data_IF_881457809586
#
_entry.id   IF_881457809586
#
_cell.length_a   1.000
_cell.length_b   1.000
_cell.length_c   1.000
_cell.angle_alpha   90.00
_cell.angle_beta   90.00
_cell.angle_gamma   90.00
#
_symmetry.space_group_name_H-M   'P 1'
#
loop_
_entity.id
_entity.type
_entity.pdbx_description
1 polymer ?
#
# COMPACT_ATOMS: atom_id res chain seq x y z
N UNK A 1 35.90 39.19 -39.89
CA UNK A 1 35.94 39.02 -41.01
C UNK A 1 34.39 39.12 -41.35
N UNK A 2 33.37 39.48 -42.03
CA UNK A 2 32.17 39.49 -42.79
C UNK A 2 30.95 39.14 -41.95
N UNK A 3 29.68 40.58 -41.71
CA UNK A 3 28.71 40.72 -42.36
C UNK A 3 28.12 39.14 -42.55
N UNK A 4 26.59 39.16 -42.57
CA UNK A 4 25.59 40.23 -42.99
C UNK A 4 24.22 40.09 -42.82
N UNK A 5 23.38 41.02 -42.35
CA UNK A 5 22.15 41.28 -42.53
C UNK A 5 21.09 40.39 -42.94
N UNK A 6 20.00 40.54 -42.65
CA UNK A 6 18.66 40.88 -42.36
C UNK A 6 17.57 39.91 -42.61
N UNK A 7 16.28 40.70 -41.95
CA UNK A 7 15.54 42.10 -41.54
C UNK A 7 14.45 42.00 -42.00
N UNK A 8 13.17 42.59 -40.99
CA UNK A 8 11.75 43.16 -41.28
C UNK A 8 10.57 42.16 -41.33
N UNK A 9 9.30 42.60 -41.16
CA UNK A 9 8.70 43.90 -40.87
C UNK A 9 7.26 43.81 -40.68
N UNK A 10 6.72 44.24 -39.77
CA UNK A 10 5.89 45.06 -39.90
C UNK A 10 4.37 44.70 -39.81
N UNK A 11 2.79 44.63 -39.63
CA UNK A 11 2.74 45.77 -38.83
C UNK A 11 1.08 45.37 -38.65
N UNK A 12 0.55 46.15 -37.84
CA UNK A 12 -0.88 46.50 -37.11
C UNK A 12 -1.50 47.41 -37.88
N UNK A 13 -3.19 47.61 -38.22
CA UNK A 13 -3.87 47.46 -36.97
C UNK A 13 -5.56 47.56 -37.30
N UNK A 14 -6.48 47.96 -36.38
CA UNK A 14 -7.97 47.96 -36.63
C UNK A 14 -9.04 47.81 -35.85
N UNK A 15 -9.84 48.20 -35.09
CA UNK A 15 -10.63 48.18 -34.36
C UNK A 15 -12.17 48.70 -35.18
N UNK A 16 -13.40 47.23 -34.85
CA UNK A 16 -14.54 48.45 -35.11
C UNK A 16 -15.51 47.50 -33.58
N UNK A 17 -16.41 48.60 -33.00
CA UNK A 17 -17.95 47.95 -32.16
C UNK A 17 -18.95 48.66 -33.36
N UNK A 18 -19.78 48.19 -33.44
CA UNK A 18 -21.20 48.93 -32.69
C UNK A 18 -22.10 47.87 -31.59
N UNK A 19 -22.95 48.82 -30.95
CA UNK A 19 -23.94 48.73 -29.61
C UNK A 19 -25.05 49.25 -30.23
N UNK A 20 -26.35 48.89 -29.63
CA UNK A 20 -27.53 49.19 -30.30
C UNK A 20 -28.42 47.86 -29.96
N UNK A 21 -29.11 47.41 -29.27
CA UNK A 21 -30.50 48.38 -28.34
C UNK A 21 -31.53 47.41 -28.72
N UNK A 22 -32.77 47.06 -27.74
CA UNK A 22 -34.04 47.26 -27.18
C UNK A 22 -34.97 46.73 -27.86
N UNK A 23 -36.09 45.77 -27.32
CA UNK A 23 -37.59 45.82 -27.42
C UNK A 23 -38.25 44.98 -27.82
N UNK A 24 -39.07 43.98 -27.71
CA UNK A 24 -40.22 43.53 -26.80
C UNK A 24 -40.81 42.33 -27.47
N UNK A 25 -41.44 41.37 -26.39
CA UNK A 25 -43.19 41.26 -25.89
C UNK A 25 -42.99 39.42 -25.40
N UNK A 26 -43.99 39.90 -24.49
CA UNK A 26 -44.26 38.95 -23.86
C UNK A 26 -45.72 38.03 -24.42
N UNK A 27 -45.40 36.09 -23.90
CA UNK A 27 -46.40 35.83 -24.40
C UNK A 27 -46.49 34.62 -23.37
N UNK A 28 -47.41 34.40 -22.36
CA UNK A 28 -47.57 33.66 -21.30
C UNK A 28 -48.32 32.53 -21.65
N UNK A 29 -47.73 31.62 -21.20
CA UNK A 29 -48.82 30.33 -20.84
C UNK A 29 -48.28 29.09 -19.58
N UNK A 30 -49.13 28.67 -19.35
CA UNK A 30 -49.02 28.05 -17.90
C UNK A 30 -49.40 26.83 -17.64
N UNK A 31 -48.34 25.98 -16.70
CA UNK A 31 -48.51 24.79 -16.12
C UNK A 31 -47.05 23.79 -16.67
N UNK A 32 -47.33 22.73 -15.62
CA UNK A 32 -47.46 22.36 -14.75
C UNK A 32 -45.99 22.24 -13.42
N UNK A 33 -45.61 22.32 -11.98
CA UNK A 33 -45.05 22.56 -11.70
C UNK A 33 -43.95 20.86 -11.23
N UNK A 34 -43.36 21.37 -12.01
CA UNK A 34 -41.94 19.94 -11.89
C UNK A 34 -41.50 19.78 -10.20
N UNK A 35 -42.55 18.97 -9.38
CA UNK A 35 -41.71 18.58 -8.23
C UNK A 35 -40.14 17.79 -8.76
N UNK A 36 -39.31 19.03 -7.92
CA UNK A 36 -38.06 18.51 -7.83
C UNK A 36 -37.85 17.50 -6.77
N UNK A 37 -38.03 16.07 -7.05
CA UNK A 37 -37.28 15.16 -6.49
C UNK A 37 -35.83 14.97 -6.53
N UNK A 38 -35.55 15.83 -5.78
CA UNK A 38 -33.87 15.93 -4.92
C UNK A 38 -34.11 14.78 -4.11
N UNK A 39 -34.34 13.45 -5.08
CA UNK A 39 -33.21 12.26 -4.15
C UNK A 39 -31.94 12.65 -3.84
N UNK A 40 -31.91 13.49 -3.16
CA UNK A 40 -30.43 13.08 -2.07
C UNK A 40 -30.18 11.87 -1.72
N UNK A 41 -29.87 11.51 -2.47
CA UNK A 41 -28.77 9.82 -1.81
C UNK A 41 -28.40 10.51 -0.82
N UNK A 42 -28.48 9.93 0.56
CA UNK A 42 -27.87 10.63 1.68
C UNK A 42 -25.79 10.26 1.17
N UNK A 43 -25.11 11.44 1.75
CA UNK A 43 -23.92 11.34 1.54
C UNK A 43 -23.61 10.59 2.40
N UNK A 44 -23.06 9.52 2.06
CA UNK A 44 -22.34 8.45 3.17
C UNK A 44 -21.07 9.35 3.20
N UNK A 45 -20.80 10.01 3.55
CA UNK A 45 -19.32 10.35 4.66
C UNK A 45 -18.76 9.49 5.13
N UNK A 46 -18.99 8.40 4.73
CA UNK A 46 -17.91 7.17 5.56
C UNK A 46 -16.92 7.90 5.84
N UNK A 47 -16.69 7.91 7.19
CA UNK A 47 -15.19 8.64 7.68
C UNK A 47 -14.24 7.70 6.88
N UNK A 48 -13.73 8.54 6.12
CA UNK A 48 -12.59 8.14 5.45
C UNK A 48 -11.58 7.86 6.50
N UNK A 49 -10.64 6.62 6.82
CA UNK A 49 -9.82 6.25 8.30
C UNK A 49 -10.92 5.69 9.23
N UNK A 50 -11.73 5.08 9.09
CA UNK A 50 -12.61 4.51 9.93
C UNK A 50 -12.40 2.97 9.42
N UNK A 51 -11.75 2.47 10.03
CA UNK A 51 -11.50 1.36 9.70
C UNK A 51 -12.43 0.19 10.16
N UNK A 52 -12.82 0.44 10.91
CA UNK A 52 -14.06 -0.43 11.81
C UNK A 52 -15.24 -0.98 11.31
N UNK A 53 -15.76 0.22 9.76
CA UNK A 53 -16.64 0.02 9.33
C UNK A 53 -16.42 -1.11 7.92
N UNK A 54 -14.82 -1.27 7.79
CA UNK A 54 -14.64 -2.32 6.35
C UNK A 54 -14.23 -3.45 6.54
N UNK A 55 -14.99 -3.82 5.35
CA UNK A 55 -14.54 -5.22 5.82
C UNK A 55 -12.85 -5.92 5.48
N UNK A 56 -12.41 -5.11 5.04
CA UNK A 56 -11.14 -5.31 4.70
C UNK A 56 -10.42 -4.13 3.87
N UNK A 57 -9.43 -4.16 3.13
CA UNK A 57 -8.78 -3.23 2.50
C UNK A 57 -7.52 -4.07 1.47
N UNK A 58 -7.19 -3.39 0.18
CA UNK A 58 -6.65 -3.48 -0.76
C UNK A 58 -5.58 -2.48 -0.80
N UNK A 59 -4.13 -3.53 -0.84
CA UNK A 59 -2.72 -2.74 -0.91
C UNK A 59 -1.97 -2.49 -2.24
N UNK A 60 -2.20 -1.48 -2.84
CA UNK A 60 -1.08 -1.29 -4.01
C UNK A 60 -0.04 -0.36 -3.85
N UNK A 61 0.96 -0.99 -3.91
CA UNK A 61 2.23 -0.02 -4.35
C UNK A 61 2.59 0.71 -5.96
N UNK A 62 2.82 1.78 -5.50
CA UNK A 62 2.74 2.70 -6.36
C UNK A 62 4.63 3.06 -6.93
N UNK A 63 4.94 2.86 -8.50
CA UNK A 63 6.19 3.58 -8.50
C UNK A 63 6.18 4.29 -9.04
N UNK A 64 6.91 5.12 -9.18
CA UNK A 64 6.94 7.16 -9.66
C UNK A 64 8.33 6.70 -10.95
N UNK A 65 8.30 6.15 -11.81
CA UNK A 65 8.89 5.96 -12.57
C UNK A 65 9.82 6.61 -13.37
N UNK A 66 10.17 7.95 -12.37
CA UNK A 66 11.06 9.00 -12.47
C UNK A 66 12.38 9.15 -13.25
N UNK A 67 13.04 7.75 -12.21
CA UNK A 67 15.29 8.02 -11.90
C UNK A 67 15.63 6.84 -12.34
N UNK A 68 15.09 6.35 -12.98
CA UNK A 68 16.11 4.75 -13.75
C UNK A 68 17.32 5.40 -14.81
N UNK A 69 17.10 6.96 -15.02
CA UNK A 69 18.43 7.30 -16.18
C UNK A 69 19.52 7.93 -15.96
N UNK A 70 19.66 7.77 -14.99
CA UNK A 70 21.33 8.20 -14.29
C UNK A 70 22.29 7.47 -13.77
N UNK A 71 22.01 5.85 -13.90
CA UNK A 71 23.24 5.30 -13.10
C UNK A 71 23.45 4.70 -11.23
N UNK A 72 23.00 5.20 -11.18
CA UNK A 72 22.86 6.00 -9.81
C UNK A 72 22.05 4.65 -8.75
N UNK A 73 22.35 4.01 -7.77
CA UNK A 73 21.57 2.96 -7.32
C UNK A 73 20.91 3.31 -6.38
N UNK A 74 20.00 3.75 -7.03
CA UNK A 74 19.12 4.78 -6.35
C UNK A 74 17.29 4.10 -6.20
N UNK A 75 17.23 3.76 -5.04
CA UNK A 75 15.67 3.14 -4.67
C UNK A 75 14.50 4.17 -4.64
N UNK A 76 13.41 4.27 -4.85
CA UNK A 76 12.74 5.10 -5.14
C UNK A 76 11.77 4.88 -3.46
N UNK A 77 11.39 6.18 -2.77
CA UNK A 77 10.94 6.31 -1.75
C UNK A 77 9.48 5.34 -2.33
N UNK A 78 8.86 4.01 -1.06
CA UNK A 78 7.77 3.40 -1.40
C UNK A 78 6.54 4.41 -1.22
N UNK A 79 5.92 3.73 -1.90
CA UNK A 79 4.27 4.75 -1.89
C UNK A 79 3.16 3.79 -1.72
N UNK A 80 1.99 3.68 -1.49
CA UNK A 80 1.13 2.48 -1.53
C UNK A 80 -0.29 3.61 -1.27
N UNK A 81 -1.14 2.32 -2.28
CA UNK A 81 -2.56 3.21 -2.50
C UNK A 81 -3.24 1.86 -1.34
N UNK A 82 -4.27 2.55 -0.33
CA UNK A 82 -5.22 1.73 0.55
C UNK A 82 -5.90 2.09 0.50
N UNK A 83 -7.08 0.80 -0.17
CA UNK A 83 -7.81 0.78 -0.81
C UNK A 83 -9.30 0.05 -0.35
N UNK A 84 -10.53 0.28 -0.31
CA UNK A 84 -11.83 -0.10 0.52
C UNK A 84 -11.71 -1.91 -0.19
N UNK A 85 -11.77 -2.77 0.55
CA UNK A 85 -12.05 -3.80 -0.19
C UNK A 85 -13.66 -3.66 -0.69
N UNK A 86 -14.04 -4.09 -1.84
CA UNK A 86 -15.70 -4.28 -1.87
C UNK A 86 -15.98 -5.40 -1.12
N UNK A 87 -17.45 -4.71 -0.57
CA UNK A 87 -18.44 -5.45 0.06
C UNK A 87 -18.92 -6.92 -0.30
N UNK A 88 -18.77 -8.02 -0.23
CA UNK A 88 -18.87 -9.21 0.05
C UNK A 88 -17.62 -10.48 -0.19
N UNK A 89 -16.68 -9.28 -0.62
CA UNK A 89 -15.35 -9.69 -1.11
C UNK A 89 -14.61 -9.83 0.15
N UNK A 90 -13.84 -11.07 -0.15
CA UNK A 90 -12.97 -11.42 0.75
C UNK A 90 -11.70 -12.19 0.46
N UNK A 91 -10.21 -11.94 1.00
CA UNK A 91 -9.23 -12.14 0.49
C UNK A 91 -8.90 -13.94 0.86
N UNK A 92 -8.65 -14.38 -0.56
CA UNK A 92 -8.63 -15.70 -0.52
C UNK A 92 -7.67 -16.50 0.66
N UNK A 93 -7.57 -17.62 1.14
CA UNK A 93 -7.07 -17.96 2.07
C UNK A 93 -6.61 -19.41 1.58
N UNK A 94 -6.38 -19.71 0.28
CA UNK A 94 -6.07 -20.88 -0.46
C UNK A 94 -5.56 -20.92 -2.04
N UNK A 95 -5.12 -21.74 -2.72
CA UNK A 95 -5.02 -21.81 -3.99
C UNK A 95 -6.17 -22.01 -4.71
N UNK A 96 -6.81 -22.86 -4.28
CA UNK A 96 -8.05 -23.66 -4.40
C UNK A 96 -9.31 -23.48 -4.08
N UNK A 97 -9.53 -22.12 -3.38
CA UNK A 97 -10.61 -21.49 -3.00
C UNK A 97 -11.60 -21.34 -3.98
N UNK A 98 -12.83 -21.33 -4.77
CA UNK A 98 -13.59 -21.24 -5.78
C UNK A 98 -13.98 -19.77 -5.87
N UNK A 99 -14.23 -18.55 -7.04
CA UNK A 99 -14.55 -17.28 -6.92
C UNK A 99 -13.56 -16.77 -6.27
N UNK A 100 -12.06 -17.09 -5.85
CA UNK A 100 -10.82 -16.00 -5.54
C UNK A 100 -10.93 -14.58 -6.19
N UNK A 101 -11.18 -13.86 -5.77
CA UNK A 101 -11.02 -12.62 -6.79
C UNK A 101 -9.29 -11.90 -6.56
N UNK A 102 -9.32 -11.37 -7.96
CA UNK A 102 -7.75 -11.11 -8.58
C UNK A 102 -7.76 -10.24 -9.30
N UNK A 103 -7.98 -8.87 -8.31
CA UNK A 103 -8.14 -7.86 -9.45
C UNK A 103 -7.30 -7.31 -10.16
N UNK A 104 -7.74 -6.79 -10.84
CA UNK A 104 -6.78 -6.08 -12.28
C UNK A 104 -6.42 -4.76 -11.69
N UNK A 105 -5.05 -4.19 -12.38
CA UNK A 105 -5.19 -2.57 -11.80
C UNK A 105 -5.66 -1.34 -12.40
N UNK A 106 -6.99 -1.78 -13.19
CA UNK A 106 -8.38 -0.87 -13.18
C UNK A 106 -8.72 -0.68 -11.99
N UNK A 107 -9.50 -2.16 -11.53
CA UNK A 107 -10.06 -2.53 -10.87
C UNK A 107 -9.62 -2.27 -9.42
N UNK A 108 -8.62 -2.20 -9.04
CA UNK A 108 -8.03 -1.28 -7.80
C UNK A 108 -8.40 0.09 -7.67
N UNK A 109 -7.87 0.62 -9.05
CA UNK A 109 -7.46 2.39 -9.11
C UNK A 109 -9.15 3.00 -8.75
N UNK A 110 -10.68 2.01 -9.28
CA UNK A 110 -11.74 2.09 -8.95
C UNK A 110 -12.42 2.20 -7.68
N UNK A 111 -11.40 2.00 -6.57
CA UNK A 111 -12.05 1.42 -5.53
C UNK A 111 -11.80 2.98 -4.95
N UNK A 112 -12.89 2.84 -3.58
CA UNK A 112 -12.51 4.01 -2.92
C UNK A 112 -11.47 4.44 -2.24
N UNK A 113 -10.55 5.28 -2.04
CA UNK A 113 -9.19 4.98 -0.79
C UNK A 113 -9.47 5.43 0.20
N UNK A 114 -9.13 4.59 1.45
CA UNK A 114 -9.11 4.97 2.18
C UNK A 114 -7.50 5.68 3.44
N UNK A 115 -6.52 5.60 2.71
CA UNK A 115 -5.36 6.12 2.81
C UNK A 115 -4.68 6.04 1.84
N UNK A 116 -3.55 7.11 1.30
CA UNK A 116 -2.24 7.17 0.83
C UNK A 116 -1.04 7.21 1.70
N UNK A 117 -0.44 6.24 1.92
CA UNK A 117 1.12 5.43 2.59
C UNK A 117 2.28 6.69 1.99
N UNK A 118 3.31 6.89 2.38
CA UNK A 118 4.43 7.56 1.74
C UNK A 118 5.67 7.68 2.74
N UNK A 119 6.33 6.88 2.07
CA UNK A 119 7.84 6.99 2.70
C UNK A 119 8.43 8.02 3.08
N UNK A 120 8.93 8.50 4.03
CA UNK A 120 10.28 9.68 4.05
C UNK A 120 10.91 8.75 4.66
N UNK A 121 12.86 8.88 3.65
CA UNK A 121 13.82 8.25 3.97
C UNK A 121 14.61 9.50 3.76
N UNK A 122 16.04 9.17 3.65
CA UNK A 122 17.23 9.83 3.75
C UNK A 122 17.76 9.06 2.07
N UNK A 123 17.99 9.99 1.07
CA UNK A 123 18.46 9.46 -0.22
C UNK A 123 19.84 9.05 -0.36
N UNK A 124 20.63 9.65 0.82
CA UNK A 124 22.13 8.99 1.22
C UNK A 124 21.48 7.15 1.53
N UNK A 125 20.92 7.25 2.63
CA UNK A 125 21.14 6.18 3.32
C UNK A 125 20.50 5.22 2.36
N UNK A 126 19.08 5.28 1.49
CA UNK A 126 18.81 4.35 0.29
C UNK A 126 19.84 4.17 -0.47
N UNK A 127 20.76 4.76 -0.93
CA UNK A 127 22.31 4.52 -1.68
C UNK A 127 23.35 3.91 -1.33
N UNK A 128 23.32 4.46 0.17
CA UNK A 128 23.97 3.59 0.87
C UNK A 128 23.48 2.09 1.88
N UNK A 129 22.44 1.51 1.89
CA UNK A 129 22.04 0.43 2.41
C UNK A 129 21.59 -0.46 0.88
N UNK A 130 21.52 -0.05 -0.11
CA UNK A 130 21.32 -0.56 -1.47
C UNK A 130 22.62 -1.37 -1.95
N UNK A 131 23.73 -0.14 -2.16
CA UNK A 131 25.33 -0.78 -2.51
C UNK A 131 25.66 -1.47 -1.42
N UNK A 132 25.32 -2.04 -0.11
CA UNK A 132 25.39 -2.90 0.32
C UNK A 132 24.63 -4.04 0.51
N UNK A 133 24.04 -4.10 -0.20
CA UNK A 133 22.92 -5.16 -0.15
C UNK A 133 21.93 -5.20 0.97
N UNK A 134 22.27 -3.96 1.78
CA UNK A 134 21.21 -4.39 2.85
C UNK A 134 20.05 -3.03 2.98
N UNK A 135 19.68 -2.82 1.64
CA UNK A 135 18.27 -1.83 0.93
C UNK A 135 17.26 -2.56 2.30
N UNK A 136 16.89 -3.38 2.90
CA UNK A 136 15.51 -3.86 3.43
C UNK A 136 15.87 -3.34 5.30
N UNK A 137 17.07 -3.14 5.80
CA UNK A 137 17.60 -3.01 6.63
C UNK A 137 17.90 -0.61 6.85
N UNK A 138 16.77 -0.21 5.70
CA UNK A 138 17.00 1.07 5.83
C UNK A 138 15.82 1.10 6.91
N UNK A 139 16.64 2.68 8.10
CA UNK A 139 15.55 3.72 8.89
C UNK A 139 14.69 3.88 7.41
N UNK A 140 13.19 4.09 7.92
CA UNK A 140 12.37 4.99 7.03
C UNK A 140 11.07 4.90 8.31
N UNK A 141 10.11 6.17 7.52
CA UNK A 141 9.23 6.43 8.07
C UNK A 141 8.20 6.23 7.41
N UNK A 142 6.82 6.35 7.16
CA UNK A 142 5.45 5.78 6.54
C UNK A 142 4.64 6.85 7.21
N UNK A 143 4.48 7.77 6.20
CA UNK A 143 3.33 8.83 6.78
C UNK A 143 2.02 8.38 6.06
N UNK A 144 0.64 8.78 6.55
CA UNK A 144 -0.65 8.51 6.36
C UNK A 144 -0.95 9.46 5.78
N UNK A 145 -1.77 9.52 4.22
CA UNK A 145 -2.16 11.07 4.10
C UNK A 145 -4.09 9.91 3.96
N UNK A 146 -4.83 10.98 3.92
CA UNK A 146 -6.40 10.60 3.41
C UNK A 146 -6.67 12.13 2.41
N UNK A 147 -7.68 12.19 2.31
CA UNK A 147 -7.98 13.05 1.44
C UNK A 147 -6.96 14.41 0.83
N UNK A 148 -5.79 14.19 0.68
CA UNK A 148 -4.33 14.93 0.20
C UNK A 148 -4.10 15.13 1.36
N UNK A 149 -4.69 15.18 2.58
CA UNK A 149 -3.94 15.89 4.17
C UNK A 149 -2.90 14.77 4.53
N UNK A 150 -2.30 15.12 5.08
CA UNK A 150 -1.72 14.51 6.55
C UNK A 150 -1.98 14.38 7.42
N UNK A 151 -2.26 12.75 7.81
CA UNK A 151 -2.48 12.62 9.15
C UNK A 151 -1.58 12.30 10.24
N UNK A 152 -1.80 12.39 11.53
CA UNK A 152 -1.22 12.29 12.87
C UNK A 152 -0.42 11.05 12.74
N UNK A 153 -0.99 9.98 11.84
CA UNK A 153 -0.69 8.37 11.74
C UNK A 153 0.81 8.70 11.46
N UNK A 154 1.76 7.91 12.02
CA UNK A 154 3.20 7.79 11.63
C UNK A 154 3.84 6.31 12.39
N UNK A 155 3.90 5.49 11.02
CA UNK A 155 4.85 4.57 11.50
C UNK A 155 6.62 4.90 11.18
N UNK A 156 7.00 4.31 12.21
CA UNK A 156 8.51 4.54 12.20
C UNK A 156 9.28 3.43 12.26
N UNK A 157 10.14 3.14 11.49
CA UNK A 157 10.85 1.72 11.07
C UNK A 157 12.52 2.23 11.50
N UNK A 158 13.15 1.46 12.96
CA UNK A 158 14.90 1.90 13.11
C UNK A 158 15.21 1.28 11.77
N UNK A 159 16.72 1.38 11.70
CA UNK A 159 17.66 1.06 11.54
C UNK A 159 17.97 -0.50 12.13
N UNK A 160 17.75 -1.25 12.13
CA UNK A 160 17.97 -2.59 12.89
C UNK A 160 18.24 -3.46 11.80
N UNK A 161 19.51 -4.64 12.00
CA UNK A 161 20.02 -6.10 11.89
C UNK A 161 19.28 -6.97 11.43
N UNK A 162 17.74 -6.96 12.32
CA UNK A 162 16.93 -8.16 12.10
C UNK A 162 17.56 -9.34 13.17
N UNK A 163 16.91 -10.76 13.64
CA UNK A 163 17.36 -11.40 14.87
C UNK A 163 18.18 -12.17 14.76
N UNK A 164 18.88 -12.69 13.34
CA UNK A 164 19.91 -13.36 13.32
C UNK A 164 21.13 -12.46 14.36
N UNK A 165 20.69 -11.00 14.43
CA UNK A 165 21.90 -10.48 15.36
C UNK A 165 21.23 -10.17 16.63
N UNK A 166 20.15 -10.52 17.07
CA UNK A 166 19.70 -10.45 18.12
C UNK A 166 18.86 -9.02 18.21
N UNK A 167 18.78 -8.67 17.08
CA UNK A 167 17.95 -6.83 17.12
C UNK A 167 16.91 -7.21 16.42
N UNK A 168 15.81 -7.41 16.55
CA UNK A 168 14.51 -7.72 15.87
C UNK A 168 13.95 -6.66 15.08
N UNK A 169 13.63 -6.57 13.73
CA UNK A 169 12.94 -5.69 13.06
C UNK A 169 11.95 -5.41 13.73
N UNK A 170 11.75 -4.21 13.93
CA UNK A 170 10.52 -3.41 14.80
C UNK A 170 9.46 -2.39 13.90
N UNK A 171 8.19 -1.89 13.27
CA UNK A 171 7.59 -0.63 13.10
C UNK A 171 6.88 -0.30 14.35
N UNK A 172 7.27 0.93 14.90
CA UNK A 172 6.29 1.82 15.63
C UNK A 172 5.61 2.23 15.36
N UNK A 173 4.32 2.04 15.03
CA UNK A 173 2.71 3.09 14.66
C UNK A 173 2.69 3.76 16.19
N UNK A 174 2.40 5.14 15.76
CA UNK A 174 2.22 6.08 16.64
C UNK A 174 1.13 7.26 16.20
N UNK A 175 -0.13 7.66 16.86
CA UNK A 175 -1.11 8.82 16.14
C UNK A 175 -0.56 10.16 17.81
N UNK A 176 -0.52 11.30 17.09
CA UNK A 176 0.15 12.52 17.48
C UNK A 176 0.86 11.89 18.20
N UNK A 177 2.23 11.57 17.61
CA UNK A 177 3.39 11.04 19.13
C UNK A 177 2.89 9.92 20.12
N UNK A 178 1.64 9.67 20.24
CA UNK A 178 1.40 8.38 21.18
C UNK A 178 1.63 7.14 20.45
N UNK A 179 2.26 6.11 21.10
CA UNK A 179 2.45 4.84 20.57
C UNK A 179 0.84 3.81 20.54
N UNK A 180 0.66 3.50 19.33
CA UNK A 180 -0.40 2.59 19.40
C UNK A 180 -0.16 0.94 19.06
N UNK A 181 0.64 0.82 18.80
CA UNK A 181 1.16 -0.33 18.66
C UNK A 181 2.32 -0.69 18.53
N UNK A 182 2.99 -1.72 17.84
CA UNK A 182 4.38 -2.22 17.86
C UNK A 182 4.30 -3.56 16.75
N UNK A 183 4.82 -3.20 15.51
CA UNK A 183 5.07 -4.92 14.81
C UNK A 183 6.68 -4.74 15.24
N UNK A 184 6.93 -6.39 15.48
CA UNK A 184 7.81 -7.33 15.85
C UNK A 184 8.13 -8.43 15.19
N UNK A 185 9.77 -8.63 14.17
CA UNK A 185 9.75 -9.71 13.64
C UNK A 185 10.17 -11.12 15.64
N UNK A 186 8.77 -11.98 15.42
CA UNK A 186 9.13 -12.71 16.24
C UNK A 186 10.62 -13.92 15.73
N UNK A 187 11.04 -13.69 16.89
CA UNK A 187 12.75 -14.80 16.98
C UNK A 187 12.70 -15.40 18.25
N UNK A 188 11.39 -15.55 18.82
CA UNK A 188 11.84 -15.99 20.55
C UNK A 188 12.56 -17.64 20.17
N UNK A 189 12.28 -17.99 18.80
CA UNK A 189 13.12 -19.39 18.43
C UNK A 189 14.18 -19.59 17.84
N UNK A 190 15.20 -18.17 17.91
CA UNK A 190 16.36 -18.64 17.50
C UNK A 190 17.48 -19.39 18.03
N UNK A 191 17.64 -19.48 18.91
CA UNK A 191 18.37 -20.64 20.28
C UNK A 191 17.49 -22.29 20.26
N UNK A 192 16.23 -22.11 19.89
CA UNK A 192 15.60 -23.34 19.67
C UNK A 192 15.13 -23.93 18.40
N UNK A 193 15.12 -23.09 16.99
CA UNK A 193 14.51 -23.50 15.98
C UNK A 193 15.01 -23.14 14.62
N UNK A 194 16.19 -22.53 14.43
CA UNK A 194 17.54 -22.42 13.69
C UNK A 194 16.91 -23.13 12.40
N UNK A 195 16.57 -24.39 12.86
CA UNK A 195 15.90 -25.40 11.47
C UNK A 195 14.66 -25.32 11.36
N UNK A 196 13.55 -24.61 12.04
CA UNK A 196 12.33 -24.55 11.50
C UNK A 196 12.18 -22.88 10.65
N UNK A 197 13.20 -22.14 10.51
CA UNK A 197 13.14 -20.78 10.06
C UNK A 197 14.00 -21.37 8.72
N UNK A 198 15.27 -21.47 8.92
CA UNK A 198 15.90 -22.01 7.56
C UNK A 198 15.13 -23.19 6.72
N UNK A 199 14.89 -24.25 7.72
CA UNK A 199 14.12 -25.41 6.66
C UNK A 199 12.89 -25.50 6.30
N UNK A 200 12.36 -24.48 6.75
CA UNK A 200 10.78 -24.33 6.48
C UNK A 200 10.06 -22.68 6.08
N UNK A 201 11.43 -21.80 5.68
CA UNK A 201 11.18 -20.67 4.90
C UNK A 201 10.33 -20.21 5.87
N UNK A 202 10.55 -19.75 6.89
CA UNK A 202 8.87 -19.30 7.40
C UNK A 202 9.46 -18.10 8.39
N UNK A 203 8.92 -16.67 8.21
CA UNK A 203 9.31 -15.73 9.10
C UNK A 203 7.98 -15.17 9.55
N UNK A 204 8.32 -15.14 11.28
CA UNK A 204 6.55 -14.50 11.92
C UNK A 204 6.92 -13.20 12.18
N UNK A 205 5.71 -12.37 12.52
CA UNK A 205 6.13 -11.21 12.68
C UNK A 205 4.51 -10.56 13.75
N UNK A 206 5.05 -10.56 15.02
CA UNK A 206 4.05 -10.19 15.88
C UNK A 206 3.33 -9.06 15.63
N UNK A 207 2.18 -8.79 15.50
CA UNK A 207 1.48 -8.06 16.35
C UNK A 207 0.52 -7.43 16.98
N UNK A 208 1.61 -6.28 18.04
CA UNK A 208 1.40 -5.94 19.21
C UNK A 208 0.30 -4.51 19.42
N UNK A 209 -0.56 -4.64 20.13
CA UNK A 209 -1.34 -3.58 20.10
C UNK A 209 -1.53 -2.91 21.80
N UNK A 210 -0.53 -1.38 22.03
CA UNK A 210 -0.72 -0.74 23.53
C UNK A 210 -0.26 0.24 23.13
N UNK A 211 -0.63 1.56 24.34
CA UNK A 211 -0.14 2.50 24.28
C UNK A 211 1.12 3.51 24.78
N UNK A 212 2.07 2.15 24.98
CA UNK A 212 4.10 1.96 25.48
C UNK A 212 3.90 0.56 25.34
N UNK A 213 5.17 0.60 25.36
CA UNK A 213 6.14 -0.89 25.67
C UNK A 213 5.59 -1.83 26.78
N UNK A 214 5.34 -1.29 28.13
CA UNK A 214 4.89 -2.20 29.10
C UNK A 214 3.56 -2.49 29.14
N UNK A 215 2.13 -2.02 28.12
CA UNK A 215 1.18 -2.31 28.03
C UNK A 215 0.88 -2.93 26.40
N UNK A 216 1.87 -3.46 26.25
CA UNK A 216 1.67 -4.41 24.51
C UNK A 216 1.54 -5.54 24.92
N UNK A 217 -0.18 -5.64 23.67
CA UNK A 217 -0.62 -7.16 23.79
C UNK A 217 0.00 -7.67 22.41
N UNK A 218 -0.07 -8.67 22.59
CA UNK A 218 0.12 -9.55 20.96
C UNK A 218 -1.15 -9.85 20.77
N UNK A 219 -1.53 -9.26 19.26
CA UNK A 219 -3.02 -9.90 18.98
C UNK A 219 -3.12 -10.59 17.72
N UNK A 220 -1.96 -10.46 16.64
CA UNK A 220 -2.09 -11.31 15.63
C UNK A 220 -0.19 -11.77 15.46
N UNK A 221 -0.15 -12.87 15.17
CA UNK A 221 1.22 -13.27 14.22
C UNK A 221 1.12 -12.95 12.58
N UNK A 222 1.46 -12.44 11.88
CA UNK A 222 1.59 -13.11 10.12
C UNK A 222 2.78 -13.92 10.17
N UNK A 223 2.40 -14.96 9.55
CA UNK A 223 3.41 -16.13 9.09
C UNK A 223 3.82 -16.09 7.62
N UNK A 224 4.61 -15.48 7.44
CA UNK A 224 5.28 -15.58 6.24
C UNK A 224 5.95 -16.81 5.55
N UNK A 225 5.12 -17.50 4.91
CA UNK A 225 6.14 -18.85 4.56
C UNK A 225 6.42 -18.89 3.12
N UNK A 226 7.70 -19.29 2.85
CA UNK A 226 8.20 -19.00 1.50
C UNK A 226 8.15 -20.44 0.67
N UNK A 227 8.17 -21.19 1.84
CA UNK A 227 8.94 -22.93 1.07
C UNK A 227 7.19 -23.38 0.65
N UNK A 228 8.13 -24.69 0.49
CA UNK A 228 6.67 -25.48 -0.59
C UNK A 228 5.82 -26.23 0.42
N UNK A 229 6.14 -26.32 1.83
CA UNK A 229 5.85 -26.66 2.71
C UNK A 229 4.85 -25.73 3.71
N UNK A 230 3.69 -26.55 4.55
CA UNK A 230 2.97 -25.01 5.26
C UNK A 230 1.69 -25.34 5.22
N UNK A 231 0.71 -25.03 5.99
CA UNK A 231 -0.91 -25.06 5.61
C UNK A 231 -1.14 -24.45 4.12
N UNK A 232 -0.57 -23.77 3.80
CA UNK A 232 -0.83 -23.96 1.86
C UNK A 232 1.30 -23.71 1.46
N UNK A 233 1.04 -24.00 -0.05
CA UNK A 233 2.29 -24.32 -0.58
C UNK A 233 2.67 -22.95 -1.34
N UNK A 234 3.43 -22.03 -0.57
CA UNK A 234 3.72 -20.78 -1.20
C UNK A 234 4.90 -21.00 -2.09
N UNK A 235 5.35 -21.98 -2.70
CA UNK A 235 6.90 -22.01 -3.58
C UNK A 235 6.18 -21.53 -4.89
N UNK A 236 7.11 -20.41 -5.57
CA UNK A 236 6.63 -19.40 -6.95
C UNK A 236 5.35 -19.00 -7.07
N UNK A 237 4.64 -18.76 -5.42
CA UNK A 237 3.63 -17.80 -5.32
C UNK A 237 3.51 -16.55 -5.43
N UNK A 238 2.77 -15.54 -6.10
CA UNK A 238 2.95 -14.36 -6.08
C UNK A 238 3.68 -13.89 -7.70
N UNK A 239 3.63 -15.09 -8.58
CA UNK A 239 3.87 -15.21 -9.60
C UNK A 239 2.78 -14.88 -11.05
N UNK A 240 3.80 -14.33 -12.47
CA UNK A 240 2.42 -14.85 -12.98
C UNK A 240 1.70 -16.14 -13.31
N UNK A 241 2.18 -17.17 -12.97
CA UNK A 241 2.10 -18.48 -13.38
C UNK A 241 1.67 -19.39 -11.80
N UNK A 242 1.78 -18.62 -10.63
CA UNK A 242 1.01 -18.84 -9.71
C UNK A 242 0.75 -17.26 -8.72
N UNK A 243 -0.76 -16.97 -9.15
CA UNK A 243 -1.20 -15.60 -8.84
C UNK A 243 -0.69 -15.19 -7.79
N UNK A 244 -1.16 -16.39 -6.58
CA UNK A 244 -1.35 -15.77 -5.31
C UNK A 244 -0.33 -16.35 -4.45
N UNK A 245 0.30 -15.68 -3.35
CA UNK A 245 1.19 -15.74 -2.02
C UNK A 245 0.10 -15.63 -0.60
N UNK A 246 0.10 -16.55 0.11
CA UNK A 246 -0.75 -15.83 1.08
C UNK A 246 0.20 -15.80 2.43
N UNK A 247 -0.28 -14.94 3.35
CA UNK A 247 0.42 -14.35 4.26
C UNK A 247 -0.64 -15.09 5.96
N UNK A 248 -0.30 -15.65 6.48
CA UNK A 248 -1.18 -16.00 7.35
C UNK A 248 -1.40 -15.35 8.29
N UNK A 249 -2.33 -14.93 8.89
CA UNK A 249 -2.94 -14.30 10.18
C UNK A 249 -3.62 -15.34 11.17
N UNK A 250 -2.54 -15.28 12.09
CA UNK A 250 -3.27 -16.35 13.43
C UNK A 250 -3.07 -15.36 14.79
N UNK A 251 -4.09 -15.93 15.53
CA UNK A 251 -4.15 -15.65 17.41
C UNK A 251 -2.76 -15.89 17.81
N UNK A 252 -2.74 -15.43 18.88
CA UNK A 252 -1.58 -15.37 19.79
C UNK A 252 -1.15 -17.03 19.99
N UNK A 253 -2.29 -17.73 20.03
CA UNK A 253 -2.33 -19.15 20.43
C UNK A 253 -1.94 -20.14 19.30
N UNK A 254 -1.54 -19.64 17.86
CA UNK A 254 -1.21 -20.04 17.06
C UNK A 254 -1.96 -20.68 15.77
N UNK A 255 -3.36 -20.37 16.32
CA UNK A 255 -4.91 -20.27 15.66
C UNK A 255 -4.76 -19.89 14.16
N UNK A 256 -4.93 -20.28 13.04
CA UNK A 256 -5.12 -19.56 11.98
C UNK A 256 -6.68 -18.66 11.88
N UNK A 257 -6.88 -17.25 11.39
CA UNK A 257 -7.76 -16.52 11.35
C UNK A 257 -8.05 -16.19 10.44
N UNK A 258 -7.55 -15.82 9.80
CA UNK A 258 -7.32 -15.65 7.62
C UNK A 258 -6.18 -15.65 7.22
N UNK A 259 -6.02 -14.96 5.70
CA UNK A 259 -4.94 -14.86 5.61
C UNK A 259 -4.93 -13.77 4.66
N UNK A 260 -3.96 -13.03 4.68
CA UNK A 260 -3.47 -11.92 3.28
C UNK A 260 -3.50 -12.34 2.29
N UNK A 261 -4.05 -12.17 0.99
CA UNK A 261 -3.81 -12.47 0.15
C UNK A 261 -2.52 -11.72 -1.28
N UNK A 262 -1.04 -11.84 -1.09
CA UNK A 262 -0.93 -11.28 -2.16
C UNK A 262 -0.83 -11.55 -3.80
N UNK A 263 -1.38 -10.63 -3.93
CA UNK A 263 -1.66 -11.08 -5.76
C UNK A 263 -1.32 -9.88 -6.68
N UNK A 264 -0.69 -10.51 -7.88
CA UNK A 264 -0.14 -10.05 -9.14
C UNK A 264 -1.18 -9.65 -10.44
N UNK A 265 -2.83 -9.86 -10.06
CA UNK A 265 -3.64 -9.84 -10.96
C UNK A 265 -4.17 -11.09 -11.51
N UNK A 266 -5.20 -10.98 -12.51
CA UNK A 266 -5.88 -12.17 -12.79
C UNK A 266 -5.52 -13.28 -14.04
N UNK A 267 -3.92 -12.51 -14.71
CA UNK A 267 -3.03 -13.12 -15.67
C UNK A 267 -2.94 -12.27 -16.74
N UNK A 268 -1.78 -12.41 -17.37
CA UNK A 268 -1.51 -11.69 -18.69
C UNK A 268 -0.68 -11.02 -18.77
N UNK A 269 0.11 -10.48 -20.35
CA UNK A 269 1.13 -10.00 -19.99
C UNK A 269 1.57 -8.78 -19.19
N UNK A 270 0.79 -7.75 -19.21
CA UNK A 270 0.53 -6.57 -17.88
C UNK A 270 1.28 -7.53 -16.65
N UNK A 271 0.70 -8.38 -16.31
CA UNK A 271 1.47 -9.29 -15.17
C UNK A 271 2.10 -9.56 -14.90
N UNK A 272 2.50 -10.04 -16.51
CA UNK A 272 4.34 -10.83 -16.32
C UNK A 272 4.86 -9.34 -16.09
N UNK A 273 4.62 -8.20 -17.00
CA UNK A 273 5.59 -6.71 -16.61
C UNK A 273 5.52 -6.26 -15.44
N UNK A 274 4.41 -6.44 -14.72
CA UNK A 274 4.57 -6.27 -13.00
C UNK A 274 5.59 -6.99 -12.30
N UNK A 275 5.64 -8.54 -12.91
CA UNK A 275 6.55 -8.92 -12.51
C UNK A 275 7.83 -8.40 -12.24
N UNK A 276 8.25 -7.43 -13.37
CA UNK A 276 9.40 -7.18 -13.86
C UNK A 276 9.26 -5.66 -13.13
N UNK A 277 8.36 -5.00 -12.86
CA UNK A 277 8.53 -3.74 -12.30
C UNK A 277 8.25 -4.18 -10.64
N UNK A 278 8.47 -5.63 -10.02
CA UNK A 278 8.08 -5.81 -8.62
C UNK A 278 6.92 -4.65 -7.73
N UNK A 279 5.86 -4.62 -8.63
CA UNK A 279 4.75 -3.84 -7.58
C UNK A 279 3.75 -4.93 -6.81
N UNK A 280 4.06 -5.13 -5.69
CA UNK A 280 2.91 -5.98 -5.02
C UNK A 280 1.15 -5.49 -4.71
N UNK A 281 -0.10 -6.03 -4.53
CA UNK A 281 -1.11 -6.21 -4.11
C UNK A 281 -1.53 -7.05 -3.59
N UNK A 282 -1.63 -6.44 -1.94
CA UNK A 282 -2.16 -7.44 -1.00
C UNK A 282 -3.70 -7.31 -0.56
N UNK A 283 -4.78 -7.94 -0.44
CA UNK A 283 -5.84 -8.37 -0.42
C UNK A 283 -5.83 -8.63 1.32
N UNK A 284 -6.39 -7.63 2.09
CA UNK A 284 -6.49 -7.91 3.15
C UNK A 284 -8.11 -7.96 3.66
N UNK A 285 -8.23 -9.46 4.27
CA UNK A 285 -9.96 -8.85 5.12
C UNK A 285 -9.72 -8.62 6.84
N UNK A 286 -10.07 -8.21 7.38
CA UNK A 286 -10.14 -7.82 8.69
C UNK A 286 -10.69 -9.21 9.84
N UNK A 287 -9.89 -9.41 10.51
CA UNK A 287 -10.65 -10.27 11.62
C UNK A 287 -11.91 -9.86 12.48
N UNK A 288 -13.07 -10.86 12.52
CA UNK A 288 -14.23 -9.86 12.35
C UNK A 288 -14.20 -9.63 14.04
N UNK A 289 -15.40 -8.10 14.69
CA UNK A 289 -14.85 -7.70 15.61
C UNK A 289 -13.74 -7.23 16.08
N UNK A 290 -12.53 -6.96 15.18
CA UNK A 290 -11.23 -6.15 15.32
C UNK A 290 -12.12 -4.68 15.39
N UNK A 291 -11.19 -4.02 16.59
CA UNK A 291 -11.41 -2.67 16.43
C UNK A 291 -10.30 -1.97 15.55
N UNK A 292 -10.27 -0.42 15.46
CA UNK A 292 -9.85 0.43 14.51
C UNK A 292 -8.27 0.07 14.38
N UNK A 293 -7.48 0.49 15.71
CA UNK A 293 -6.63 0.19 16.09
C UNK A 293 -5.58 -1.56 15.83
N UNK A 294 -6.43 -2.01 16.19
CA UNK A 294 -6.25 -3.54 15.45
C UNK A 294 -6.02 -3.64 14.26
N UNK A 295 -7.02 -3.40 13.08
CA UNK A 295 -7.11 -3.26 11.93
C UNK A 295 -5.82 -2.68 11.65
N UNK A 296 -5.57 -0.95 11.73
CA UNK A 296 -4.40 -0.33 11.36
C UNK A 296 -3.26 -0.92 11.92
N UNK A 297 -2.92 -1.91 12.76
CA UNK A 297 -1.32 -2.52 12.95
C UNK A 297 -1.69 -3.83 12.17
N UNK A 298 -2.55 -4.77 11.72
CA UNK A 298 -2.43 -5.79 11.07
C UNK A 298 -1.97 -4.98 9.88
N UNK A 299 -2.40 -3.71 9.05
CA UNK A 299 -1.92 -3.12 7.95
C UNK A 299 -0.59 -2.60 7.82
N UNK A 300 0.17 -2.28 9.54
CA UNK A 300 1.11 -2.04 9.74
C UNK A 300 2.09 -3.21 9.41
N UNK A 301 1.75 -4.37 9.85
CA UNK A 301 2.36 -5.63 9.92
C UNK A 301 2.16 -6.03 8.05
N UNK A 302 1.72 -5.78 7.18
CA UNK A 302 1.55 -6.37 6.24
C UNK A 302 2.58 -5.38 5.43
N UNK A 303 2.73 -3.96 5.74
CA UNK A 303 3.95 -3.42 5.63
C UNK A 303 5.38 -3.92 6.13
N UNK A 304 5.12 -4.00 7.13
CA UNK A 304 6.61 -5.00 7.84
C UNK A 304 6.76 -6.24 6.93
N UNK A 305 6.10 -6.82 6.51
CA UNK A 305 6.51 -8.13 5.57
C UNK A 305 6.89 -7.92 4.18
N UNK A 306 6.06 -6.16 3.91
CA UNK A 306 6.93 -6.23 1.93
C UNK A 306 7.93 -5.63 2.44
N UNK A 307 8.22 -4.73 3.48
CA UNK A 307 9.46 -3.82 3.75
C UNK A 307 10.64 -5.16 4.03
N UNK A 308 10.38 -6.45 4.76
CA UNK A 308 11.34 -7.24 4.98
C UNK A 308 11.83 -7.93 4.14
N UNK A 309 11.15 -8.16 3.49
CA UNK A 309 11.07 -9.50 2.42
C UNK A 309 10.55 -9.47 0.75
N UNK A 310 9.64 -8.54 0.69
CA UNK A 310 9.13 -8.01 -0.40
C UNK A 310 9.07 -7.21 -1.56
N UNK A 311 9.95 -5.89 -0.44
CA UNK A 311 10.84 -5.00 -1.28
C UNK A 311 11.84 -5.32 -2.22
N UNK A 312 12.21 -4.27 -2.98
CA UNK A 312 13.48 -4.60 -3.90
C UNK A 312 14.83 -4.89 -3.13
N UNK A 313 15.36 -5.99 -3.59
CA UNK A 313 16.61 -6.32 -3.06
C UNK A 313 17.51 -5.34 -3.35
N UNK A 314 18.77 -4.86 -2.77
CA UNK A 314 19.37 -3.88 -3.71
C UNK A 314 20.54 -4.71 -4.51
N UNK A 315 20.57 -4.92 -5.52
CA UNK A 315 20.95 -5.38 -6.80
C UNK A 315 20.10 -6.22 -7.91
N UNK A 316 18.92 -6.52 -7.67
CA UNK A 316 17.73 -6.80 -8.76
C UNK A 316 17.70 -5.94 -10.05
N UNK A 317 18.01 -5.30 -10.60
CA UNK A 317 18.15 -4.54 -11.24
C UNK A 317 19.44 -3.58 -11.81
N UNK A 318 20.61 -4.08 -11.44
CA UNK A 318 21.79 -3.40 -12.08
C UNK A 318 22.35 -3.75 -13.55
N UNK A 319 21.38 -3.79 -14.32
CA UNK A 319 22.14 -4.26 -15.90
C UNK A 319 21.33 -3.62 -16.70
#
# INVERSE_FOLDING_TARGET
MSNTDTGLSSSLPGAVRPEVAQHAAEVSHAGPVAESYEQQAPAIQMMAGNLEALDGVVIREVADMIMGAIGIPYEQANKYEVKQLPAGVKAATDFNQPNTWLPSKQEIQALPEVFFVSEESSACDRVCMTWIGCLNLRELKLHFYQNNAKTPLLVDRPCKVGGSCCCPLELTLTNNGQMVGMVVEDFDSYCGQWCAQTCACTYTQKVLVGSNRQSLVHKYSLVNSYCCCGRVNNCFGGTCCKPNFFIDVVSPDGKFINAVQMTYGSGGAEDCCRMGAQMNNYVMSFPPGSTHWERLMLLTGVLSVEYAYHSRKGDENSD
#
